data_IF_050578713228
#
_entry.id   IF_050578713228
#
_cell.length_a   1.000
_cell.length_b   1.000
_cell.length_c   1.000
_cell.angle_alpha   90.00
_cell.angle_beta   90.00
_cell.angle_gamma   90.00
#
_symmetry.space_group_name_H-M   'P 1'
#
loop_
_entity.id
_entity.type
_entity.pdbx_description
1 polymer ?
#
# COMPACT_ATOMS: atom_id res chain seq x y z
N UNK A 1 5.75 11.07 -16.63
CA UNK A 1 7.01 11.05 -15.89
C UNK A 1 7.02 9.17 -16.03
N UNK A 2 8.12 8.95 -17.12
CA UNK A 2 8.19 7.31 -17.41
C UNK A 2 8.78 6.59 -16.22
N UNK A 3 7.65 5.40 -15.86
CA UNK A 3 8.33 4.35 -14.76
C UNK A 3 8.64 3.37 -15.45
N UNK A 4 9.98 2.68 -15.10
CA UNK A 4 10.73 1.86 -15.92
C UNK A 4 10.21 0.91 -15.41
N UNK A 5 9.99 -0.07 -16.16
CA UNK A 5 9.76 -1.32 -15.72
C UNK A 5 10.73 -2.98 -15.12
N UNK A 6 11.31 -1.76 -14.12
CA UNK A 6 12.18 -2.64 -12.44
C UNK A 6 10.88 -3.49 -12.31
N UNK A 7 11.27 -4.84 -12.33
CA UNK A 7 11.09 -6.09 -11.75
C UNK A 7 10.06 -5.95 -10.89
N UNK A 8 8.90 -5.99 -10.84
CA UNK A 8 7.93 -6.62 -9.94
C UNK A 8 8.29 -7.61 -9.14
N UNK A 9 8.86 -7.62 -8.28
CA UNK A 9 9.54 -8.89 -7.17
C UNK A 9 8.39 -9.23 -6.92
N UNK A 10 7.66 -10.47 -7.54
CA UNK A 10 6.67 -10.83 -6.78
C UNK A 10 7.32 -11.83 -5.99
N UNK A 11 7.49 -11.49 -4.84
CA UNK A 11 7.66 -12.63 -3.44
C UNK A 11 7.06 -13.08 -3.35
N UNK A 12 5.56 -13.64 -3.73
CA UNK A 12 4.47 -14.19 -3.32
C UNK A 12 3.71 -14.14 -2.38
N UNK A 13 4.07 -12.72 -1.55
CA UNK A 13 3.38 -12.00 -0.59
C UNK A 13 2.24 -10.82 -1.16
N UNK A 14 1.18 -10.74 -0.57
CA UNK A 14 0.47 -9.62 -0.56
C UNK A 14 1.00 -8.28 0.44
N UNK A 15 -0.08 -7.45 0.03
CA UNK A 15 1.00 -6.01 1.21
C UNK A 15 -1.00 -5.13 1.08
N UNK A 16 -1.40 -5.06 2.29
CA UNK A 16 -1.92 -3.58 3.00
C UNK A 16 -1.47 -2.65 2.76
N UNK A 17 -1.91 -1.37 2.75
CA UNK A 17 -1.51 0.03 3.07
C UNK A 17 -2.37 0.12 4.27
N UNK A 18 -2.31 0.60 5.07
CA UNK A 18 -2.82 1.51 6.28
C UNK A 18 -2.70 2.72 6.66
N UNK A 19 -3.39 3.70 6.64
CA UNK A 19 -3.37 5.28 7.06
C UNK A 19 -3.77 5.50 8.32
N UNK A 20 -3.48 6.69 9.12
CA UNK A 20 -3.93 6.92 9.97
C UNK A 20 -4.91 8.04 10.42
N UNK A 21 -6.16 8.30 9.68
CA UNK A 21 -7.28 9.54 9.56
C UNK A 21 -6.83 10.11 10.90
N UNK A 22 -6.64 11.60 10.42
CA UNK A 22 -6.86 12.41 11.53
C UNK A 22 -6.13 12.19 13.08
N UNK A 23 -4.80 11.05 13.04
CA UNK A 23 -4.57 11.01 14.12
C UNK A 23 -5.44 9.99 15.33
N UNK A 24 -6.26 9.42 14.27
CA UNK A 24 -7.08 9.05 15.63
C UNK A 24 -7.45 6.85 15.58
N UNK A 25 -7.82 7.08 14.31
CA UNK A 25 -8.34 5.85 13.55
C UNK A 25 -7.36 5.16 12.44
N UNK A 26 -7.06 3.79 12.73
CA UNK A 26 -6.08 3.10 11.45
C UNK A 26 -6.93 2.26 10.60
N UNK A 27 -7.07 3.02 9.60
CA UNK A 27 -8.41 2.07 7.98
C UNK A 27 -7.14 1.67 7.04
N UNK A 28 -7.54 0.94 6.15
CA UNK A 28 -7.14 0.01 5.00
C UNK A 28 -7.33 1.52 3.93
N UNK A 29 -6.25 1.94 2.85
CA UNK A 29 -6.03 2.93 1.93
C UNK A 29 -6.94 1.72 0.43
N UNK A 30 -7.76 2.16 0.31
CA UNK A 30 -9.09 1.48 -0.68
C UNK A 30 -8.53 1.01 -1.71
N UNK A 31 -7.34 1.12 -2.57
CA UNK A 31 -6.42 0.74 -3.36
C UNK A 31 -5.60 -0.11 -3.10
N UNK A 32 -5.13 -0.67 -1.62
CA UNK A 32 -4.94 -2.10 -1.46
C UNK A 32 -5.38 -3.07 -0.66
N UNK A 33 -6.65 -2.72 -0.51
CA UNK A 33 -7.72 -3.62 0.08
C UNK A 33 -7.63 -5.16 -0.59
N UNK A 34 -7.52 -5.31 -1.70
CA UNK A 34 -7.43 -6.79 -2.01
C UNK A 34 -6.16 -7.72 -2.22
N UNK A 35 -4.90 -6.58 -1.27
CA UNK A 35 -3.58 -6.88 -1.39
C UNK A 35 -2.70 -6.77 -2.65
N UNK A 36 -1.95 -5.53 -2.46
CA UNK A 36 -1.31 -5.68 -3.96
C UNK A 36 0.34 -5.85 -3.34
N UNK A 37 1.04 -5.66 -4.49
CA UNK A 37 2.66 -6.62 -4.43
C UNK A 37 3.50 -5.18 -3.62
N UNK A 38 4.42 -5.60 -3.41
CA UNK A 38 5.15 -4.40 -2.92
C UNK A 38 5.59 -3.11 -4.13
N UNK A 39 5.89 -3.66 -4.69
CA UNK A 39 6.00 -2.29 -5.43
C UNK A 39 4.50 -1.36 -5.64
N UNK A 40 3.25 -1.97 -5.83
CA UNK A 40 2.34 -1.03 -5.54
C UNK A 40 2.00 -0.38 -4.33
N UNK A 41 2.44 -1.45 -2.93
CA UNK A 41 2.29 -0.70 -1.90
C UNK A 41 3.03 0.32 -1.71
N UNK A 42 4.42 0.55 -2.36
CA UNK A 42 5.59 1.46 -2.05
C UNK A 42 4.70 2.66 -3.17
N UNK A 43 4.12 2.62 -3.92
CA UNK A 43 3.87 3.21 -5.31
C UNK A 43 2.05 3.94 -4.42
N UNK A 44 1.52 3.18 -3.52
CA UNK A 44 0.68 4.09 -2.89
C UNK A 44 1.18 4.90 -1.76
N UNK A 45 2.24 4.37 -0.87
CA UNK A 45 2.85 5.33 0.27
C UNK A 45 3.18 6.02 -0.45
N UNK A 46 3.82 6.48 -1.16
CA UNK A 46 4.51 7.65 -2.19
C UNK A 46 3.40 8.72 -2.45
N UNK A 47 2.11 8.22 -3.09
CA UNK A 47 1.49 9.07 -3.56
C UNK A 47 1.09 9.67 -2.48
N UNK A 48 0.24 8.94 -1.35
CA UNK A 48 -0.30 9.66 -0.19
C UNK A 48 0.62 10.57 0.80
N UNK A 49 1.90 10.09 0.67
CA UNK A 49 2.64 11.41 1.30
C UNK A 49 2.90 12.22 0.05
N UNK A 50 2.81 12.46 -1.02
CA UNK A 50 3.37 13.25 -1.84
C UNK A 50 2.17 14.34 -2.45
N UNK A 51 0.98 13.46 -2.36
CA UNK A 51 -0.10 14.41 -2.25
C UNK A 51 -1.21 14.76 -1.39
N UNK A 52 -1.33 13.95 -0.53
CA UNK A 52 -1.95 13.95 0.76
C UNK A 52 -1.70 14.51 2.01
N UNK A 53 -0.33 14.58 1.88
CA UNK A 53 -0.06 15.31 3.47
C UNK A 53 0.45 14.53 4.44
N UNK A 54 0.18 13.50 3.91
CA UNK A 54 0.72 12.46 5.58
C UNK A 54 1.42 12.64 5.93
N UNK A 55 2.01 12.63 7.32
CA UNK A 55 3.20 12.30 7.72
C UNK A 55 3.69 10.54 7.90
N UNK A 56 5.05 10.55 7.67
CA UNK A 56 5.38 9.06 7.32
C UNK A 56 5.01 7.92 8.74
N UNK A 57 4.72 8.81 10.00
CA UNK A 57 4.31 8.03 11.21
C UNK A 57 3.04 7.44 10.80
N UNK A 58 1.82 8.42 10.11
CA UNK A 58 0.70 7.87 9.80
C UNK A 58 0.34 7.09 8.79
N UNK A 59 1.37 6.03 8.18
CA UNK A 59 0.98 5.38 7.28
C UNK A 59 1.83 4.58 7.12
N UNK A 60 1.49 2.83 7.21
CA UNK A 60 2.40 1.63 7.59
C UNK A 60 1.51 0.45 5.85
N UNK A 61 3.01 -0.07 5.82
CA UNK A 61 2.77 -0.96 4.81
C UNK A 61 2.64 -1.96 5.50
N UNK A 62 1.69 -3.10 5.73
CA UNK A 62 1.34 -4.28 6.83
C UNK A 62 1.38 -5.77 5.18
N UNK A 63 2.09 -7.08 5.81
CA UNK A 63 2.27 -8.11 4.78
C UNK A 63 0.80 -8.95 5.71
N UNK A 64 0.44 -9.25 4.37
CA UNK A 64 -0.96 -9.94 4.58
C UNK A 64 -0.75 -11.41 3.90
N UNK A 65 -1.12 -12.28 4.19
CA UNK A 65 -1.41 -13.53 3.41
C UNK A 65 -2.60 -13.85 2.17
N UNK A 66 -1.91 -14.38 1.15
CA UNK A 66 -2.93 -14.51 -0.18
C UNK A 66 -4.04 -15.89 0.06
N UNK A 67 -4.71 -14.99 0.73
CA UNK A 67 -6.11 -16.09 1.36
C UNK A 67 -7.63 -15.54 0.23
N UNK A 68 -7.03 -14.25 -0.33
CA UNK A 68 -8.30 -13.63 -1.28
C UNK A 68 -8.42 -14.14 -2.12
N UNK A 69 -9.63 -15.15 -2.43
CA UNK A 69 -10.02 -16.19 -3.55
C UNK A 69 -10.44 -15.41 -4.39
N UNK A 70 -10.26 -15.09 -5.85
CA UNK A 70 -11.02 -14.27 -6.71
C UNK A 70 -12.73 -15.16 -7.07
N UNK A 71 -13.54 -14.37 -7.04
CA UNK A 71 -14.84 -14.63 -6.78
C UNK A 71 -15.02 -14.79 -8.76
#
# INVERSE_FOLDING_TARGET
>A
MFFRNELQVMDGKKYIVIECEFKRDWDVIRESEKGVTQGEALEIVQYWLKYKGIDRNQIMIIEVPDIVRPR
#
